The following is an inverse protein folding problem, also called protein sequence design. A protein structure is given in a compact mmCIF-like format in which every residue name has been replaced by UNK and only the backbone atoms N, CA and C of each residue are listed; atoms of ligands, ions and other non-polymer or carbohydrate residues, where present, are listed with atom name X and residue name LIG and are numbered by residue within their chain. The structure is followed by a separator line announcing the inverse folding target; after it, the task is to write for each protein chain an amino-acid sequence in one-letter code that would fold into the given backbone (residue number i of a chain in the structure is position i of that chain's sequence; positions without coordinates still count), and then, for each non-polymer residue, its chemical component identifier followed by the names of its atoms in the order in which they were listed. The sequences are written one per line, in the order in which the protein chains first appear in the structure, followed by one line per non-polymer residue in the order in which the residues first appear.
data_IF_440318290698
#
_entry.id   IF_440318290698
#
_cell.length_a   1.000
_cell.length_b   1.000
_cell.length_c   1.000
_cell.angle_alpha   90.00
_cell.angle_beta   90.00
_cell.angle_gamma   90.00
#
_symmetry.space_group_name_H-M   'P 1'
#
loop_
_entity.id
_entity.type
_entity.pdbx_description
1 polymer ?
#
# COMPACT_ATOMS: atom_id res chain seq x y z
N UNK A 1 1.69 30.86 11.08
CA UNK A 1 1.57 30.79 9.73
C UNK A 1 2.60 30.41 8.32
N UNK A 2 3.73 30.43 8.45
CA UNK A 2 4.74 29.95 7.69
C UNK A 2 4.81 28.04 7.69
N UNK A 3 4.38 26.87 8.79
CA UNK A 3 3.87 26.25 8.68
C UNK A 3 2.63 26.02 8.15
N UNK A 4 1.38 26.44 8.02
CA UNK A 4 0.45 26.66 7.31
C UNK A 4 0.56 26.50 5.72
N UNK A 5 1.58 27.51 5.55
CA UNK A 5 1.78 28.03 4.36
C UNK A 5 2.60 27.15 3.32
N UNK A 6 3.57 25.88 4.21
CA UNK A 6 4.08 24.67 3.73
C UNK A 6 3.15 24.01 3.38
N UNK A 7 1.88 23.68 4.19
CA UNK A 7 0.95 22.65 4.58
C UNK A 7 0.10 22.92 3.12
N UNK A 8 -0.37 24.15 2.83
CA UNK A 8 -0.98 24.50 1.89
C UNK A 8 -0.36 24.39 0.34
N UNK A 9 1.04 24.32 0.28
CA UNK A 9 1.78 24.21 -1.03
C UNK A 9 1.95 22.82 -0.94
N UNK A 10 1.65 22.47 0.00
CA UNK A 10 2.19 20.35 -0.03
C UNK A 10 0.09 19.93 -1.05
N UNK A 11 -0.51 20.52 -0.09
CA UNK A 11 -2.03 20.47 -0.42
C UNK A 11 -2.25 20.66 -2.12
N UNK A 12 -1.47 21.93 -2.47
CA UNK A 12 -1.51 21.87 -4.24
C UNK A 12 -0.59 21.20 -4.93
N UNK A 13 0.19 20.79 -4.70
CA UNK A 13 1.70 20.35 -5.37
C UNK A 13 1.75 19.02 -5.76
N UNK A 14 0.80 18.05 -6.18
CA UNK A 14 0.87 16.98 -6.35
C UNK A 14 0.51 17.35 -8.56
N UNK A 15 1.03 17.44 -9.76
CA UNK A 15 0.32 17.69 -10.28
C UNK A 15 1.06 16.96 -11.56
N UNK A 16 1.09 15.70 -11.20
CA UNK A 16 1.64 15.06 -11.74
C UNK A 16 1.03 13.27 -11.72
N UNK A 17 0.23 12.88 -11.05
CA UNK A 17 -0.25 11.66 -10.65
C UNK A 17 -0.45 10.48 -11.85
N UNK A 18 0.25 9.50 -11.80
CA UNK A 18 -0.07 8.57 -12.82
C UNK A 18 -1.42 7.39 -12.82
N UNK A 19 -1.71 7.62 -11.76
CA UNK A 19 -2.54 6.40 -11.32
C UNK A 19 -3.62 7.13 -9.89
N UNK A 20 -4.91 6.63 -9.52
CA UNK A 20 -5.33 6.54 -8.13
C UNK A 20 -4.30 6.29 -7.25
N UNK A 21 -3.45 4.93 -7.45
CA UNK A 21 -2.55 4.40 -6.12
C UNK A 21 -1.25 5.65 -5.83
N UNK A 22 -1.09 6.26 -6.53
CA UNK A 22 -0.52 7.78 -6.43
C UNK A 22 -0.91 8.56 -5.65
N UNK A 23 -2.13 8.92 -5.67
CA UNK A 23 -3.24 9.87 -5.15
C UNK A 23 -3.00 9.21 -3.73
N UNK A 24 -3.72 7.64 -3.24
CA UNK A 24 -3.48 7.62 -2.21
C UNK A 24 -2.05 7.31 -1.21
N UNK A 25 -0.90 7.06 -2.08
CA UNK A 25 0.16 7.22 -1.23
C UNK A 25 0.32 8.62 -0.89
N UNK A 26 0.17 9.52 -1.63
CA UNK A 26 0.14 11.05 -1.29
C UNK A 26 -0.87 11.61 -0.27
N UNK A 27 -2.00 11.17 0.22
CA UNK A 27 -2.72 10.98 1.04
C UNK A 27 -2.57 10.58 2.20
N UNK A 28 -2.18 9.31 2.49
CA UNK A 28 -1.39 8.79 3.49
C UNK A 28 -0.59 9.31 4.05
N UNK A 29 0.60 9.41 2.95
CA UNK A 29 1.85 10.38 4.08
C UNK A 29 1.16 12.07 4.23
N UNK A 30 0.39 12.78 4.02
CA UNK A 30 -0.40 13.82 4.32
C UNK A 30 -0.65 13.24 5.31
N UNK A 31 -1.91 13.02 5.13
CA UNK A 31 -2.52 12.71 6.61
C UNK A 31 -1.64 12.00 8.25
N UNK A 32 -0.41 11.59 7.95
CA UNK A 32 0.35 11.09 8.87
C UNK A 32 1.19 12.05 9.25
N UNK A 33 1.44 13.49 8.48
CA UNK A 33 2.04 14.80 9.04
C UNK A 33 1.46 15.02 10.18
N UNK A 34 -0.16 14.72 10.15
CA UNK A 34 -1.18 15.66 10.84
C UNK A 34 -1.31 17.18 10.76
N UNK A 35 -1.87 17.24 9.49
CA UNK A 35 -1.74 18.74 8.87
C UNK A 35 -2.94 19.75 9.23
N UNK A 36 -3.13 20.72 9.53
CA UNK A 36 -4.13 21.31 10.22
C UNK A 36 -5.32 21.04 9.64
N UNK A 37 -6.30 21.63 10.21
CA UNK A 37 -7.72 21.64 9.34
C UNK A 37 -8.00 22.21 8.29
N UNK A 38 -7.25 23.14 8.08
CA UNK A 38 -7.45 24.20 6.66
C UNK A 38 -6.65 23.55 5.71
N UNK A 39 -5.53 22.90 5.67
CA UNK A 39 -4.79 22.06 5.02
C UNK A 39 -5.34 21.07 4.19
N UNK A 40 -5.95 20.43 5.22
CA UNK A 40 -7.10 19.29 5.31
C UNK A 40 -8.45 19.46 4.63
N UNK A 41 -9.38 20.61 4.91
CA UNK A 41 -9.78 20.87 3.91
C UNK A 41 -9.84 21.77 2.57
N UNK A 42 -8.61 21.55 2.62
CA UNK A 42 -8.04 22.64 1.40
C UNK A 42 -8.19 21.57 0.35
N UNK A 43 -7.35 20.47 0.78
CA UNK A 43 -7.34 19.55 -0.12
C UNK A 43 -8.52 18.44 -0.31
N UNK A 44 -9.54 18.26 0.33
CA UNK A 44 -11.20 18.09 -0.21
C UNK A 44 -11.40 19.17 -0.95
N UNK A 45 -11.19 20.00 -1.04
CA UNK A 45 -11.84 20.99 -2.01
C UNK A 45 -11.05 20.53 -3.75
N UNK A 46 -9.87 19.80 -3.62
CA UNK A 46 -9.64 19.63 -4.89
C UNK A 46 -9.37 18.14 -5.05
N UNK A 47 -9.79 17.34 -3.93
CA UNK A 47 -9.93 15.85 -3.99
C UNK A 47 -10.96 15.12 -4.78
N UNK A 48 -12.44 16.39 -4.85
CA UNK A 48 -13.28 16.68 -6.07
C UNK A 48 -13.63 17.45 -6.62
N UNK A 49 -13.37 18.79 -7.36
CA UNK A 49 -14.45 19.36 -8.24
C UNK A 49 -14.67 18.88 -9.41
N UNK A 50 -15.55 19.64 -10.19
CA UNK A 50 -16.10 19.72 -11.21
C UNK A 50 -16.20 18.40 -12.25
N UNK A 51 -16.94 17.55 -11.01
CA UNK A 51 -16.71 15.65 -11.39
C UNK A 51 -15.41 15.33 -12.00
N UNK A 52 -14.12 15.93 -10.98
CA UNK A 52 -12.93 15.77 -11.81
C UNK A 52 -11.65 15.74 -10.28
N UNK A 53 -11.20 14.61 -10.28
CA UNK A 53 -10.24 14.65 -9.17
C UNK A 53 -9.08 15.85 -9.58
N UNK A 54 -8.65 16.65 -8.29
CA UNK A 54 -8.29 17.65 -8.66
C UNK A 54 -8.36 18.23 -9.74
N UNK A 55 -9.41 18.48 -10.86
CA UNK A 55 -9.94 19.26 -11.79
C UNK A 55 -8.97 18.61 -12.76
N UNK A 56 -8.56 18.00 -12.86
CA UNK A 56 -7.53 17.21 -14.54
C UNK A 56 -8.47 15.92 -14.64
N UNK A 57 -8.39 14.64 -13.06
CA UNK A 57 -8.36 13.47 -13.56
C UNK A 57 -9.96 13.30 -13.45
N UNK A 58 -10.92 12.38 -14.70
CA UNK A 58 -12.06 12.30 -14.69
C UNK A 58 -12.03 10.81 -14.12
N UNK A 59 -12.91 10.85 -12.58
CA UNK A 59 -12.94 10.34 -11.54
C UNK A 59 -13.41 8.47 -12.03
N UNK A 60 -14.08 8.54 -13.26
CA UNK A 60 -14.77 7.42 -13.75
C UNK A 60 -13.60 6.36 -14.40
N UNK A 61 -12.80 7.22 -15.54
CA UNK A 61 -11.78 6.84 -16.12
C UNK A 61 -10.49 6.30 -15.37
N UNK A 62 -10.40 6.78 -14.34
CA UNK A 62 -9.39 6.41 -12.87
C UNK A 62 -9.81 5.18 -12.40
N UNK A 63 -10.67 5.06 -12.12
CA UNK A 63 -11.26 3.99 -11.44
C UNK A 63 -11.29 2.58 -12.01
N UNK A 64 -11.80 3.22 -13.62
CA UNK A 64 -11.63 1.49 -14.22
C UNK A 64 -10.36 1.57 -14.51
N UNK A 65 -9.27 2.84 -14.93
CA UNK A 65 -7.44 2.50 -14.78
C UNK A 65 -7.22 1.75 -13.84
N UNK A 66 -7.96 2.05 -12.13
CA UNK A 66 -7.03 1.44 -11.48
C UNK A 66 -7.37 0.00 -11.05
N UNK A 67 -8.63 -0.51 -11.63
CA UNK A 67 -8.92 -1.72 -12.01
C UNK A 67 -8.23 -2.73 -12.70
N UNK A 68 -8.07 -1.91 -14.01
CA UNK A 68 -7.02 -2.67 -14.92
C UNK A 68 -5.76 -2.65 -14.39
N UNK A 69 -4.83 -1.94 -13.92
CA UNK A 69 -3.86 -1.94 -13.01
C UNK A 69 -3.91 -3.32 -11.93
N UNK A 70 -5.20 -3.60 -11.64
CA UNK A 70 -5.34 -4.61 -10.24
C UNK A 70 -5.63 -5.92 -11.29
N UNK A 71 -5.55 -6.20 -12.60
CA UNK A 71 -5.72 -7.45 -13.19
C UNK A 71 -7.22 -7.63 -13.75
N UNK A 72 -8.16 -6.58 -13.87
CA UNK A 72 -8.93 -6.78 -14.25
C UNK A 72 -9.01 -6.26 -15.83
N UNK A 73 -9.75 -7.27 -16.11
CA UNK A 73 -9.82 -6.91 -18.45
C UNK A 73 -10.54 -6.02 -18.63
N UNK A 74 -9.98 -5.23 -19.45
CA UNK A 74 -10.95 -3.70 -19.52
C UNK A 74 -12.21 -4.36 -20.52
N UNK A 75 -11.98 -5.45 -21.37
CA UNK A 75 -13.26 -5.78 -21.70
C UNK A 75 -14.59 -6.12 -21.11
N UNK A 76 -13.77 -6.71 -19.66
CA UNK A 76 -14.82 -6.89 -18.77
C UNK A 76 -15.81 -5.44 -18.09
N UNK A 77 -14.60 -4.43 -17.82
CA UNK A 77 -15.19 -3.26 -17.86
C UNK A 77 -16.24 -2.16 -18.38
N UNK A 78 -16.34 -2.88 -19.94
CA UNK A 78 -17.32 -2.49 -21.43
C UNK A 78 -18.35 -3.38 -21.09
N UNK A 79 -18.73 -3.95 -20.35
CA UNK A 79 -19.64 -5.10 -20.00
C UNK A 79 -20.83 -4.21 -19.75
N UNK A 80 -22.02 -4.85 -19.95
CA UNK A 80 -22.92 -3.76 -18.66
C UNK A 80 -23.21 -4.00 -17.04
N UNK A 81 -22.53 -5.29 -16.88
CA UNK A 81 -22.34 -5.76 -15.30
C UNK A 81 -20.82 -4.89 -14.74
N UNK A 82 -19.84 -4.81 -15.80
CA UNK A 82 -19.01 -4.32 -15.32
C UNK A 82 -18.79 -2.66 -14.87
N UNK A 83 -19.57 -1.94 -16.10
CA UNK A 83 -19.89 -0.77 -15.89
C UNK A 83 -21.16 -0.39 -14.90
N UNK A 84 -22.13 -1.10 -14.66
CA UNK A 84 -22.74 -1.03 -13.15
C UNK A 84 -22.20 -1.14 -12.24
N UNK A 85 -21.19 -2.38 -11.75
CA UNK A 85 -20.71 -2.52 -10.76
C UNK A 85 -19.73 -1.12 -10.64
N UNK A 86 -18.69 -0.34 -11.81
CA UNK A 86 -18.04 0.37 -11.52
C UNK A 86 -18.79 1.67 -10.78
N UNK A 87 -19.82 1.66 -11.43
CA UNK A 87 -20.52 3.26 -11.24
C UNK A 87 -20.94 3.00 -9.37
N UNK A 88 -21.26 1.73 -8.97
CA UNK A 88 -21.99 1.80 -7.48
C UNK A 88 -20.40 1.73 -6.98
N UNK A 89 -19.27 1.19 -7.43
CA UNK A 89 -17.82 1.71 -6.59
C UNK A 89 -17.61 3.24 -6.34
N UNK A 90 -18.15 4.15 -7.24
CA UNK A 90 -17.70 5.98 -7.32
C UNK A 90 -17.55 6.24 -6.26
N UNK A 91 -18.92 6.58 -4.83
CA UNK A 91 -18.86 6.79 -3.73
C UNK A 91 -17.96 6.19 -2.68
N UNK A 92 -18.21 4.98 -2.57
CA UNK A 92 -17.48 4.27 -1.65
C UNK A 92 -15.74 4.16 -1.91
N UNK A 93 -15.35 4.62 -3.14
CA UNK A 93 -13.68 4.69 -3.13
C UNK A 93 -13.67 6.08 -2.89
N UNK A 94 -14.35 7.34 -3.13
CA UNK A 94 -14.94 8.49 -3.23
C UNK A 94 -14.01 8.81 -1.45
N UNK A 95 -15.04 8.44 -0.70
CA UNK A 95 -15.24 8.22 0.74
C UNK A 95 -13.96 7.76 1.30
N UNK A 96 -13.25 6.79 0.91
CA UNK A 96 -12.13 5.87 1.55
C UNK A 96 -11.15 6.70 0.67
N UNK A 97 -11.00 7.19 0.09
CA UNK A 97 -9.92 8.44 -0.15
C UNK A 97 -9.90 9.38 0.99
N UNK A 98 -11.32 9.89 1.23
CA UNK A 98 -11.48 11.14 1.63
C UNK A 98 -11.12 10.52 3.47
N UNK A 99 -11.26 9.30 3.95
CA UNK A 99 -10.56 9.43 4.62
C UNK A 99 -9.90 10.07 5.35
N UNK A 100 -8.46 10.09 4.95
CA UNK A 100 -7.50 10.42 5.06
C UNK A 100 -7.50 11.86 5.49
N UNK A 101 -8.46 13.05 4.96
CA UNK A 101 -8.47 13.83 5.11
C UNK A 101 -9.21 14.41 6.70
N UNK A 102 -9.70 13.33 7.21
CA UNK A 102 -10.23 13.23 8.97
C UNK A 102 -9.04 13.54 9.96
N UNK A 103 -9.42 14.10 10.60
CA UNK A 103 -8.26 13.58 11.63
C UNK A 103 -8.55 12.37 12.05
N UNK A 104 -6.97 12.00 13.10
CA UNK A 104 -6.87 10.17 12.97
C UNK A 104 -7.81 9.25 14.13
N UNK A 105 -8.63 10.00 14.77
CA UNK A 105 -9.65 9.74 15.78
C UNK A 105 -11.11 9.38 15.00
N UNK A 106 -11.34 10.52 13.95
CA UNK A 106 -12.86 10.03 12.90
C UNK A 106 -11.82 9.16 11.97
N UNK A 107 -10.75 9.00 11.63
CA UNK A 107 -10.19 7.82 10.19
C UNK A 107 -10.99 6.79 10.65
N UNK A 108 -10.53 5.90 11.89
CA UNK A 108 -10.69 5.21 12.68
C UNK A 108 -12.43 4.55 12.68
N UNK A 109 -13.12 5.91 12.96
CA UNK A 109 -14.54 6.05 13.65
C UNK A 109 -15.42 5.71 12.22
N UNK A 110 -14.82 6.39 10.64
CA UNK A 110 -15.23 6.17 9.30
C UNK A 110 -15.08 5.05 8.72
N UNK A 111 -14.00 4.41 8.66
CA UNK A 111 -13.68 2.95 8.57
C UNK A 111 -14.36 2.05 8.40
N UNK A 112 -14.91 2.17 10.00
CA UNK A 112 -16.05 1.22 10.72
C UNK A 112 -17.23 1.10 9.80
N UNK A 113 -17.83 2.27 9.41
CA UNK A 113 -18.64 2.35 8.25
C UNK A 113 -18.25 1.87 7.00
N UNK A 114 -17.67 2.38 6.81
CA UNK A 114 -17.23 2.42 5.12
C UNK A 114 -16.61 1.06 4.69
N UNK A 115 -16.24 -0.14 6.13
CA UNK A 115 -16.36 -1.90 5.92
C UNK A 115 -17.76 -2.41 5.68
N UNK A 116 -18.66 -1.78 5.98
CA UNK A 116 -19.97 -2.10 5.86
C UNK A 116 -20.90 -1.90 4.60
N UNK A 117 -20.55 -0.80 3.65
CA UNK A 117 -20.15 -0.45 2.28
C UNK A 117 -19.59 -1.55 1.37
N UNK A 118 -18.02 -1.84 2.10
CA UNK A 118 -17.58 -2.34 1.06
C UNK A 118 -17.71 -4.11 1.14
N UNK A 119 -18.28 -4.19 2.29
CA UNK A 119 -18.79 -5.61 2.46
C UNK A 119 -20.37 -6.54 1.37
N UNK A 120 -20.53 -4.84 0.80
CA UNK A 120 -21.94 -5.14 -0.26
C UNK A 120 -21.24 -5.34 -1.22
N UNK A 121 -20.49 -4.25 -1.25
CA UNK A 121 -19.47 -4.72 -2.57
C UNK A 121 -18.78 -5.40 -3.00
N UNK A 122 -18.19 -6.31 -1.74
CA UNK A 122 -17.21 -7.69 -1.83
C UNK A 122 -18.53 -8.67 -2.84
N UNK A 123 -19.77 -8.91 -1.75
CA UNK A 123 -20.55 -9.92 -2.79
C UNK A 123 -21.17 -9.22 -4.14
N UNK A 124 -21.44 -8.09 -4.11
CA UNK A 124 -21.05 -7.86 -5.80
C UNK A 124 -20.33 -8.28 -6.40
N UNK A 125 -19.26 -7.73 -6.26
CA UNK A 125 -18.00 -7.96 -7.25
C UNK A 125 -18.40 -9.79 -7.16
N UNK A 126 -18.07 -10.45 -6.54
CA UNK A 126 -18.06 -12.03 -6.47
C UNK A 126 -19.21 -12.49 -7.74
N UNK A 127 -20.42 -11.75 -7.36
CA UNK A 127 -21.62 -11.98 -8.17
C UNK A 127 -21.34 -11.77 -9.96
N UNK A 128 -20.91 -10.42 -9.99
CA UNK A 128 -20.01 -10.08 -11.16
C UNK A 128 -18.72 -11.44 -11.96
N UNK A 129 -18.20 -12.03 -10.80
CA UNK A 129 -16.84 -12.74 -11.69
C UNK A 129 -17.81 -14.39 -11.85
N UNK A 130 -18.62 -14.50 -10.53
CA UNK A 130 -18.98 -15.38 -10.87
C UNK A 130 -20.33 -15.78 -12.11
N UNK A 131 -21.14 -14.43 -12.35
CA UNK A 131 -21.58 -14.66 -13.71
C UNK A 131 -20.46 -14.36 -15.24
N UNK A 132 -19.67 -14.14 -14.88
CA UNK A 132 -18.76 -14.07 -15.98
C UNK A 132 -18.35 -15.42 -16.33
N UNK A 133 -17.98 -16.11 -15.25
CA UNK A 133 -17.18 -17.71 -15.19
C UNK A 133 -18.36 -19.04 -15.68
N UNK A 134 -19.76 -18.65 -15.76
CA UNK A 134 -20.90 -19.09 -15.71
C UNK A 134 -20.90 -19.01 -17.41
N UNK A 135 -21.02 -17.69 -17.93
CA UNK A 135 -21.22 -17.83 -18.77
C UNK A 135 -20.45 -18.05 -20.31
N UNK A 136 -19.09 -17.82 -19.43
CA UNK A 136 -17.78 -18.50 -20.63
C UNK A 136 -17.11 -20.06 -20.27
N UNK A 137 -18.39 -20.62 -19.13
CA UNK A 137 -18.17 -21.88 -19.24
C UNK A 137 -16.84 -22.40 -18.60
N UNK A 138 -16.40 -21.58 -17.82
CA UNK A 138 -14.89 -22.05 -17.05
C UNK A 138 -14.92 -22.79 -15.84
N UNK A 139 -14.52 -23.98 -15.76
CA UNK A 139 -13.76 -24.54 -14.47
C UNK A 139 -13.84 -24.09 -13.42
N UNK A 140 -14.55 -24.35 -12.25
CA UNK A 140 -15.08 -23.57 -11.17
C UNK A 140 -13.34 -23.82 -10.32
N UNK A 141 -12.47 -24.54 -10.69
CA UNK A 141 -11.06 -24.47 -10.07
C UNK A 141 -10.11 -23.64 -10.87
N UNK A 142 -10.80 -23.11 -11.67
CA UNK A 142 -9.95 -21.67 -12.75
C UNK A 142 -10.82 -20.57 -12.10
N UNK A 143 -11.40 -20.58 -11.62
CA UNK A 143 -12.11 -19.19 -11.91
C UNK A 143 -11.47 -18.05 -11.66
N UNK A 144 -11.39 -17.24 -12.65
CA UNK A 144 -10.95 -15.46 -12.03
C UNK A 144 -11.23 -14.80 -10.86
N UNK A 145 -10.71 -14.48 -9.97
CA UNK A 145 -10.81 -13.37 -9.58
C UNK A 145 -10.71 -12.02 -9.81
N UNK A 146 -11.70 -11.51 -10.29
CA UNK A 146 -11.21 -9.93 -11.47
C UNK A 146 -11.52 -8.63 -10.35
N UNK A 147 -13.11 -8.39 -10.25
CA UNK A 147 -13.47 -7.51 -9.46
C UNK A 147 -13.27 -8.07 -7.92
N UNK A 148 -13.77 -9.32 -7.59
CA UNK A 148 -13.67 -9.97 -5.94
C UNK A 148 -12.06 -8.97 -5.73
N UNK A 149 -10.63 -9.60 -6.68
CA UNK A 149 -9.47 -9.34 -6.27
C UNK A 149 -9.05 -8.18 -5.75
N UNK A 150 -9.95 -7.24 -6.51
CA UNK A 150 -9.67 -5.99 -6.86
C UNK A 150 -10.69 -4.81 -5.53
N UNK A 151 -11.48 -5.64 -5.29
CA UNK A 151 -12.47 -5.36 -3.80
C UNK A 151 -11.87 -5.44 -2.98
N UNK A 152 -10.98 -6.89 -2.57
CA UNK A 152 -10.24 -6.93 -1.63
C UNK A 152 -9.15 -6.50 -1.69
N UNK A 153 -8.39 -5.85 -2.28
CA UNK A 153 -7.08 -4.84 -2.14
C UNK A 153 -8.06 -4.30 -1.47
N UNK A 154 -8.91 -3.22 -2.02
CA UNK A 154 -9.59 -1.98 -1.34
C UNK A 154 -9.86 -1.87 0.33
N UNK A 155 -10.75 -3.50 0.36
CA UNK A 155 -10.99 -3.46 2.09
C UNK A 155 -10.31 -4.23 2.87
N UNK A 156 -9.03 -4.07 2.30
CA UNK A 156 -8.35 -5.02 3.30
C UNK A 156 -7.21 -3.52 3.72
N UNK A 157 -6.75 -2.67 2.80
CA UNK A 157 -6.25 -1.52 3.04
C UNK A 157 -7.27 -0.90 4.26
N UNK A 158 -8.43 -0.80 4.35
CA UNK A 158 -9.07 -0.22 5.43
C UNK A 158 -8.93 -1.02 6.51
N UNK A 159 -9.13 -2.34 6.34
CA UNK A 159 -9.20 -3.08 7.61
C UNK A 159 -7.61 -3.18 8.54
N UNK A 160 -6.62 -3.18 7.62
CA UNK A 160 -5.11 -2.65 8.00
C UNK A 160 -5.24 -1.43 8.89
N UNK A 161 -5.70 -0.32 8.00
CA UNK A 161 -5.72 0.70 8.49
C UNK A 161 -6.37 1.13 10.06
N UNK A 162 -7.40 0.45 9.93
CA UNK A 162 -8.19 0.39 10.94
C UNK A 162 -7.59 -0.12 12.33
N UNK A 163 -6.48 -1.62 12.50
CA UNK A 163 -6.09 -1.73 13.12
C UNK A 163 -4.69 -1.06 14.03
N UNK A 164 -4.12 -0.46 12.38
CA UNK A 164 -2.90 0.17 12.87
C UNK A 164 -3.43 1.86 13.58
N UNK A 165 -4.22 2.49 13.22
CA UNK A 165 -4.87 3.67 13.90
C UNK A 165 -5.33 2.99 15.60
N UNK A 166 -5.51 2.18 15.96
CA UNK A 166 -5.79 1.73 17.20
C UNK A 166 -4.52 1.55 18.05
N UNK A 167 -3.22 1.03 17.57
CA UNK A 167 -2.18 1.84 17.94
C UNK A 167 -1.41 3.16 17.90
N UNK A 168 -1.91 3.87 16.97
CA UNK A 168 -1.32 5.50 17.22
C UNK A 168 -2.01 5.75 17.68
N UNK A 169 -3.57 5.39 18.32
CA UNK A 169 -4.62 6.16 19.43
C UNK A 169 -4.14 5.62 20.47
N UNK A 170 -3.78 4.99 20.97
CA UNK A 170 -3.22 4.08 22.45
C UNK A 170 -5.05 2.89 22.78
N UNK A 171 -5.36 2.57 21.86
CA UNK A 171 -6.82 2.07 22.26
C UNK A 171 -6.37 0.24 22.39
N UNK A 172 -5.20 0.01 22.36
CA UNK A 172 -5.19 -1.07 22.69
C UNK A 172 -4.21 -1.28 23.96
N UNK A 173 -3.97 -1.96 24.87
CA UNK A 173 -3.34 -2.31 26.27
C UNK A 173 -1.75 -3.30 25.85
N UNK A 174 -0.93 -2.57 26.28
CA UNK A 174 0.18 -3.60 26.01
C UNK A 174 -0.13 -4.92 25.60
N UNK A 175 -0.33 -5.86 26.65
CA UNK A 175 -1.30 -7.12 26.78
C UNK A 175 -1.83 -7.43 25.56
N UNK A 176 -2.58 -6.15 24.58
CA UNK A 176 -3.33 -6.66 23.23
C UNK A 176 -2.45 -6.49 22.12
N UNK A 177 -1.02 -5.75 21.99
CA UNK A 177 -0.41 -5.75 21.14
C UNK A 177 -0.22 -6.85 20.20
N UNK A 178 0.39 -8.30 21.03
CA UNK A 178 0.51 -9.67 20.44
C UNK A 178 -0.96 -9.80 19.63
N UNK A 179 -2.07 -9.82 20.12
CA UNK A 179 -3.03 -9.59 19.53
C UNK A 179 -3.82 -9.06 17.73
N UNK A 180 -3.01 -7.76 18.37
CA UNK A 180 -3.06 -6.60 17.40
C UNK A 180 -1.97 -6.94 15.90
N UNK A 181 -0.83 -7.23 16.28
CA UNK A 181 -0.09 -7.69 14.94
C UNK A 181 -0.26 -9.32 14.08
N UNK A 182 -0.83 -9.97 15.37
CA UNK A 182 -1.31 -11.20 14.93
C UNK A 182 -2.31 -11.13 13.68
N UNK A 183 -3.20 -10.42 14.39
CA UNK A 183 -4.59 -10.25 13.21
C UNK A 183 -3.95 -9.28 11.94
N UNK A 184 -2.78 -7.91 12.26
CA UNK A 184 -1.99 -7.59 11.01
C UNK A 184 -1.23 -8.98 9.94
N UNK A 185 -0.94 -9.41 10.98
CA UNK A 185 -0.16 -10.52 9.76
C UNK A 185 -0.72 -11.40 8.97
N UNK A 186 -1.97 -11.59 9.70
CA UNK A 186 -3.26 -12.23 8.84
C UNK A 186 -3.51 -11.46 7.49
N UNK A 187 -3.84 -10.14 8.13
CA UNK A 187 -4.44 -9.35 6.73
C UNK A 187 -3.25 -9.24 5.69
N UNK A 188 -1.93 -8.51 6.27
CA UNK A 188 -0.95 -8.43 5.12
C UNK A 188 -0.67 -10.06 4.48
N UNK A 189 -1.00 -11.29 4.96
CA UNK A 189 -1.03 -12.67 4.23
C UNK A 189 -2.14 -13.00 3.29
N UNK A 190 -3.29 -12.23 3.82
CA UNK A 190 -4.20 -12.29 2.91
C UNK A 190 -4.50 -11.62 1.24
N UNK A 191 -3.77 -10.16 1.61
CA UNK A 191 -3.18 -9.42 0.31
C UNK A 191 -1.96 -9.68 0.11
N UNK A 192 -1.34 -10.37 0.55
CA UNK A 192 0.05 -10.96 -0.44
C UNK A 192 -0.29 -12.32 -1.11
N UNK A 193 -1.25 -12.98 -0.69
CA UNK A 193 -1.87 -14.06 -1.59
C UNK A 193 -2.64 -13.16 -2.81
N UNK A 194 -3.24 -12.48 -2.25
CA UNK A 194 -4.27 -11.63 -3.12
C UNK A 194 -2.87 -10.94 -4.59
N UNK A 195 -2.04 -10.10 -4.39
CA UNK A 195 -1.19 -9.86 -5.13
C UNK A 195 -0.43 -10.58 -6.36
N UNK A 196 -0.34 -11.74 -5.51
CA UNK A 196 0.60 -13.21 -5.98
C UNK A 196 -0.19 -13.58 -6.96
N UNK A 197 -1.38 -14.21 -6.67
CA UNK A 197 -2.40 -14.54 -7.72
C UNK A 197 -2.49 -13.60 -8.80
N UNK A 198 -3.05 -12.20 -8.36
CA UNK A 198 -3.30 -11.35 -9.79
C UNK A 198 -2.19 -11.02 -10.19
N UNK A 199 -0.56 -11.00 -9.72
CA UNK A 199 0.10 -10.90 -10.18
C UNK A 199 0.32 -11.82 -11.50
N UNK A 200 0.21 -13.02 -11.26
CA UNK A 200 0.67 -14.48 -11.76
C UNK A 200 -0.15 -14.31 -13.10
N UNK A 201 -1.74 -13.85 -12.88
CA UNK A 201 -2.35 -13.73 -13.79
C UNK A 201 -2.57 -12.63 -14.74
N UNK A 202 -2.00 -11.35 -14.55
CA UNK A 202 -1.43 -10.74 -14.96
C UNK A 202 -0.71 -10.26 -16.30
N UNK A 203 0.57 -11.31 -15.45
CA UNK A 203 1.73 -12.03 -16.25
C UNK A 203 1.67 -12.72 -17.83
N UNK A 204 0.69 -13.51 -17.14
CA UNK A 204 0.21 -14.44 -18.60
C UNK A 204 -0.31 -14.18 -19.51
N UNK A 205 -1.27 -13.07 -18.59
CA UNK A 205 -2.39 -12.20 -20.11
C UNK A 205 -1.28 -11.49 -20.63
N UNK A 206 -0.26 -10.83 -20.19
CA UNK A 206 0.53 -10.07 -20.93
C UNK A 206 1.28 -10.82 -21.99
N UNK A 207 1.84 -11.89 -21.54
CA UNK A 207 2.11 -13.17 -22.84
C UNK A 207 1.39 -13.29 -23.76
N UNK A 208 0.23 -13.48 -23.34
CA UNK A 208 -0.83 -13.48 -24.45
C UNK A 208 -1.37 -12.57 -25.70
N UNK A 209 -1.37 -11.82 -24.86
CA UNK A 209 -1.85 -10.70 -25.74
C UNK A 209 -0.95 -9.43 -25.66
N UNK A 210 0.05 -9.55 -26.01
CA UNK A 210 1.00 -8.34 -26.26
C UNK A 210 0.67 -6.96 -26.60
N UNK A 211 0.90 -6.12 -25.78
CA UNK A 211 0.51 -4.53 -25.98
C UNK A 211 1.17 -3.94 -26.98
N UNK A 212 -0.43 -3.50 -28.56
CA UNK A 212 0.49 -2.65 -29.23
C UNK A 212 0.97 -1.34 -28.42
N UNK A 213 1.86 -0.96 -28.80
CA UNK A 213 2.62 0.60 -28.27
C UNK A 213 1.42 1.54 -27.96
N UNK A 214 0.96 2.03 -26.70
CA UNK A 214 -0.03 3.04 -26.94
C UNK A 214 0.53 4.22 -26.81
N UNK A 215 0.96 5.09 -28.14
CA UNK A 215 1.94 6.02 -28.19
C UNK A 215 0.83 7.08 -29.46
N UNK A 216 -0.09 6.82 -30.07
CA UNK A 216 -0.41 7.54 -31.10
C UNK A 216 -2.21 7.88 -30.88
N UNK A 217 -2.91 7.34 -29.84
CA UNK A 217 -4.11 8.09 -29.07
C UNK A 217 -4.53 9.56 -29.04
N UNK A 218 -3.30 9.88 -27.89
CA UNK A 218 -3.44 10.99 -27.24
C UNK A 218 -3.12 12.27 -27.47
N UNK A 219 -2.79 12.85 -28.51
CA UNK A 219 -2.30 13.96 -29.39
C UNK A 219 -2.70 15.00 -30.60
N UNK A 220 -4.45 14.50 -30.58
CA UNK A 220 -5.05 15.61 -31.06
C UNK A 220 -6.60 15.43 -30.19
N UNK A 221 -6.43 17.27 -29.67
CA UNK A 221 -6.93 18.21 -29.47
C UNK A 221 -6.42 19.62 -29.01
N UNK A 222 -6.80 20.47 -30.33
CA UNK A 222 -6.76 21.92 -30.47
C UNK A 222 -5.55 22.64 -29.79
N UNK A 223 -4.93 23.06 -30.23
CA UNK A 223 -4.37 24.53 -30.56
C UNK A 223 -5.14 25.77 -30.76
N UNK A 224 -5.71 26.87 -30.06
CA UNK A 224 -6.22 27.45 -29.82
C UNK A 224 -5.90 28.95 -31.14
N UNK A 225 -6.96 29.46 -31.81
CA UNK A 225 -6.65 30.71 -32.65
C UNK A 225 -6.41 32.17 -32.30
N UNK A 226 -5.17 31.66 -32.65
CA UNK A 226 -4.44 33.48 -32.56
C UNK A 226 -5.19 34.94 -33.58
N UNK A 227 -5.40 35.88 -32.57
CA UNK A 227 -6.10 36.49 -33.68
C UNK A 227 -5.44 37.49 -34.79
N UNK A 228 -6.27 37.49 -35.91
CA UNK A 228 -5.81 38.66 -36.90
C UNK A 228 -4.83 40.00 -36.73
N UNK A 229 -3.89 40.41 -37.03
CA UNK A 229 -3.71 41.72 -37.78
C UNK A 229 -2.57 42.18 -38.32
N UNK A 230 -2.89 42.54 -40.00
CA UNK A 230 -2.13 43.64 -40.31
C UNK A 230 -1.68 43.02 -42.07
N UNK A 231 -2.06 43.14 -42.50
CA UNK A 231 -1.88 43.04 -43.79
C UNK A 231 -0.77 44.60 -44.34
N UNK A 232 -0.02 44.38 -44.83
CA UNK A 232 1.11 45.45 -45.91
C UNK A 232 1.65 44.65 -46.95
N UNK A 233 1.47 44.85 -47.90
CA UNK A 233 2.16 44.11 -49.05
C UNK A 233 3.30 45.46 -49.86
N UNK A 234 4.72 45.17 -49.84
CA UNK A 234 5.22 45.52 -51.30
C UNK A 234 6.55 45.11 -51.47
N UNK A 235 6.72 43.60 -52.53
CA UNK A 235 7.93 44.47 -53.49
C UNK A 235 9.39 44.91 -53.19
N UNK A 236 10.36 44.22 -54.02
CA UNK A 236 11.32 43.62 -54.67
C UNK A 236 12.45 43.52 -55.00
N UNK A 237 12.19 42.45 -55.76
CA UNK A 237 13.57 42.31 -56.69
C UNK A 237 15.38 41.91 -56.05
N UNK A 238 15.77 41.02 -57.25
CA UNK A 238 17.20 40.39 -57.78
C UNK A 238 18.47 39.78 -57.30
N UNK A 239 18.47 38.83 -58.39
CA UNK A 239 19.88 38.00 -58.65
C UNK A 239 20.48 37.94 -57.59
N UNK A 240 21.30 36.25 -57.93
CA UNK A 240 22.15 35.84 -58.71
C UNK A 240 22.49 34.25 -58.38
N UNK A 241 22.17 33.77 -59.71
CA UNK A 241 23.33 31.93 -60.09
C UNK A 241 24.20 31.94 -58.88
N UNK A 242 24.51 30.34 -59.35
CA UNK A 242 24.85 29.27 -60.25
C UNK A 242 25.68 27.92 -59.82
N UNK A 243 24.42 27.28 -61.14
CA UNK A 243 25.12 25.88 -61.26
C UNK A 243 24.79 24.61 -60.96
N UNK A 244 23.89 23.73 -62.04
CA UNK A 244 24.28 22.30 -61.45
C UNK A 244 25.41 21.31 -61.20
N UNK A 245 25.14 20.46 -60.79
CA UNK A 245 25.87 18.81 -61.81
C UNK A 245 25.04 17.48 -61.02
N UNK A 246 24.36 17.19 -62.15
CA UNK A 246 23.49 15.60 -61.75
C UNK A 246 24.71 14.80 -62.31
N UNK A 247 24.97 13.74 -61.18
CA UNK A 247 25.09 12.07 -61.68
C UNK A 247 24.69 11.32 -60.76
N UNK A 248 24.34 10.32 -61.52
CA UNK A 248 23.61 9.24 -61.03
C UNK A 248 24.43 7.78 -60.75
N UNK A 249 24.34 6.92 -59.85
CA UNK A 249 24.51 5.52 -59.58
C UNK A 249 25.88 5.41 -59.38
N UNK A 250 25.98 4.52 -58.07
CA UNK A 250 27.22 3.53 -57.63
C UNK A 250 26.53 2.65 -56.51
N UNK A 251 26.21 1.28 -56.77
CA UNK A 251 25.72 0.54 -55.53
C UNK A 251 27.28 0.32 -55.13
N UNK A 252 27.17 -0.25 -53.68
CA UNK A 252 28.77 -0.30 -53.04
C UNK A 252 28.17 -0.42 -52.00
N UNK A 253 27.72 -2.18 -51.23
CA UNK A 253 27.51 -2.37 -49.77
C UNK A 253 29.15 -1.97 -49.35
N UNK A 254 29.56 -1.56 -48.00
CA UNK A 254 30.06 -2.10 -47.40
C UNK A 254 29.92 -1.10 -45.83
N UNK A 255 29.90 -1.91 -44.55
CA UNK A 255 29.92 -1.58 -43.37
C UNK A 255 28.61 -0.36 -42.14
N UNK A 256 27.69 -1.54 -41.96
CA UNK A 256 27.04 -1.15 -40.91
C UNK A 256 28.32 -0.84 -39.85
N UNK A 257 28.53 0.17 -39.37
CA UNK A 257 29.05 0.75 -38.22
C UNK A 257 28.45 2.25 -37.38
N UNK A 258 27.02 1.93 -37.17
CA UNK A 258 26.09 2.55 -36.18
C UNK A 258 26.13 1.86 -34.78
N UNK A 259 26.88 2.51 -34.34
CA UNK A 259 26.31 3.78 -32.77
C UNK A 259 25.36 2.79 -31.84
N UNK A 260 25.43 2.49 -31.17
CA UNK A 260 25.02 1.73 -29.60
C UNK A 260 24.37 3.04 -29.06
N UNK A 261 23.15 3.46 -29.93
CA UNK A 261 22.00 4.29 -29.11
C UNK A 261 21.53 3.93 -28.12
N UNK A 262 20.98 4.35 -26.38
CA UNK A 262 20.80 4.20 -25.99
C UNK A 262 19.28 3.94 -25.66
N UNK A 263 18.79 2.41 -25.66
CA UNK A 263 17.84 2.45 -25.61
C UNK A 263 17.18 2.31 -24.21
N UNK A 264 16.96 3.69 -23.57
CA UNK A 264 16.15 3.49 -22.19
C UNK A 264 15.04 3.08 -22.25
N UNK A 265 15.29 1.26 -21.29
CA UNK A 265 14.88 0.06 -21.11
C UNK A 265 13.35 0.97 -20.32
N UNK A 266 12.48 1.05 -20.88
CA UNK A 266 10.95 1.73 -20.32
C UNK A 266 10.70 0.34 -19.17
N UNK A 267 10.60 0.80 -17.73
CA UNK A 267 9.71 -0.10 -16.66
C UNK A 267 8.40 -0.14 -17.33
N UNK A 268 8.16 -1.35 -17.22
CA UNK A 268 6.83 -2.09 -17.26
C UNK A 268 6.51 -1.75 -15.77
N UNK A 269 5.34 -0.60 -16.13
CA UNK A 269 4.91 -0.04 -14.85
C UNK A 269 4.33 -0.80 -13.96
N UNK A 270 3.62 -1.62 -14.42
CA UNK A 270 2.51 -2.97 -13.75
C UNK A 270 3.60 -3.76 -13.24
N UNK A 271 4.50 -4.09 -13.79
CA UNK A 271 4.89 -4.99 -13.14
C UNK A 271 5.79 -4.15 -11.99
N UNK A 272 6.40 -3.43 -12.26
CA UNK A 272 6.60 -2.72 -11.11
C UNK A 272 6.41 -2.34 -10.22
N UNK A 273 5.22 -1.84 -10.23
CA UNK A 273 4.14 -1.70 -9.02
C UNK A 273 3.46 -2.86 -8.68
N UNK A 274 3.66 -4.52 -8.92
CA UNK A 274 3.19 -5.40 -8.39
C UNK A 274 4.51 -5.95 -7.23
N UNK A 275 5.62 -5.77 -7.92
CA UNK A 275 6.60 -6.37 -7.58
C UNK A 275 7.05 -5.57 -6.48
N UNK A 276 6.82 -3.98 -6.25
CA UNK A 276 7.00 -3.38 -5.01
C UNK A 276 5.87 -3.28 -3.87
N UNK A 277 4.94 -3.69 -4.00
CA UNK A 277 3.39 -3.54 -3.49
C UNK A 277 3.81 -5.31 -2.60
N UNK A 278 4.04 -6.49 -3.69
CA UNK A 278 4.37 -7.34 -2.83
C UNK A 278 5.76 -7.56 -1.60
N UNK A 279 7.01 -6.97 -1.84
CA UNK A 279 8.06 -7.23 -1.60
C UNK A 279 7.81 -5.67 -0.32
N UNK A 280 6.97 -5.22 -0.63
CA UNK A 280 6.49 -3.99 1.08
C UNK A 280 5.63 -4.74 1.83
N UNK A 281 4.44 -5.51 1.23
CA UNK A 281 3.78 -6.54 2.17
C UNK A 281 4.39 -7.71 2.82
N UNK A 282 5.54 -8.16 2.06
CA UNK A 282 6.30 -9.51 3.32
C UNK A 282 7.28 -8.78 3.91
N UNK A 283 7.91 -6.88 4.26
CA UNK A 283 8.03 -6.79 5.03
C UNK A 283 7.35 -6.14 6.02
N UNK A 284 6.26 -5.99 6.05
CA UNK A 284 5.63 -5.49 6.90
C UNK A 284 4.44 -6.67 7.88
N UNK A 285 4.48 -7.78 6.95
CA UNK A 285 4.10 -9.15 7.40
C UNK A 285 5.41 -9.91 8.64
N UNK A 286 6.55 -9.81 8.08
CA UNK A 286 7.70 -10.37 8.78
C UNK A 286 8.01 -9.24 10.11
N UNK A 287 7.55 -8.17 10.05
CA UNK A 287 7.24 -7.20 10.86
C UNK A 287 6.98 -7.59 12.26
N UNK A 288 5.08 -7.84 11.82
CA UNK A 288 3.89 -8.18 12.08
C UNK A 288 4.10 -9.61 13.19
N UNK A 289 4.41 -10.38 12.24
CA UNK A 289 5.00 -11.95 12.82
C UNK A 289 6.32 -11.52 13.56
N UNK A 290 7.00 -10.57 13.53
CA UNK A 290 8.11 -10.54 14.60
C UNK A 290 7.37 -10.59 15.79
N UNK A 291 6.57 -8.95 15.98
CA UNK A 291 6.07 -8.49 16.91
C UNK A 291 5.19 -9.16 17.68
N UNK A 292 4.44 -10.34 16.96
CA UNK A 292 3.30 -11.13 17.48
C UNK A 292 4.13 -12.16 18.46
N UNK A 293 5.11 -12.64 18.07
CA UNK A 293 6.39 -13.31 18.87
C UNK A 293 6.93 -13.01 19.83
N UNK A 294 7.27 -11.55 19.90
CA UNK A 294 7.74 -11.26 20.30
C UNK A 294 6.72 -10.93 21.80
N UNK A 295 5.86 -10.22 21.60
CA UNK A 295 4.50 -9.96 22.79
C UNK A 295 3.99 -11.30 23.55
N UNK A 296 3.92 -12.35 22.86
CA UNK A 296 3.81 -13.99 23.48
C UNK A 296 5.58 -13.88 24.17
N UNK A 297 6.38 -13.84 23.96
CA UNK A 297 7.56 -13.85 24.73
C UNK A 297 7.68 -13.30 25.91
N UNK A 298 7.29 -12.17 25.81
CA UNK A 298 7.16 -10.85 27.05
C UNK A 298 6.20 -11.47 28.41
N UNK A 299 5.02 -12.13 27.45
CA UNK A 299 3.59 -11.81 28.37
C UNK A 299 4.04 -13.52 29.31
N UNK A 300 4.75 -14.14 28.70
CA UNK A 300 5.16 -15.58 29.43
C UNK A 300 6.06 -15.68 30.37
N UNK A 301 6.70 -14.20 30.21
CA UNK A 301 7.86 -14.18 31.14
C UNK A 301 7.36 -13.29 32.37
N UNK A 302 6.21 -12.88 31.95
CA UNK A 302 5.68 -11.94 33.32
C UNK A 302 6.12 -10.37 32.93
N UNK A 303 6.65 -9.98 31.93
CA UNK A 303 7.09 -8.39 31.89
C UNK A 303 6.11 -7.42 31.08
N UNK A 304 5.12 -8.27 30.24
CA UNK A 304 3.38 -7.21 30.23
C UNK A 304 2.77 -7.60 31.38
N UNK A 305 2.19 -6.67 31.80
CA UNK A 305 0.86 -7.01 32.68
C UNK A 305 -0.54 -7.01 31.67
N UNK A 306 -1.07 -8.56 32.12
CA UNK A 306 -2.06 -8.64 31.64
C UNK A 306 -3.17 -8.37 32.51
N UNK A 307 -4.01 -7.39 32.33
CA UNK A 307 -5.18 -6.80 33.17
C UNK A 307 -6.51 -7.68 32.97
N UNK A 308 -6.85 -9.32 33.49
CA UNK A 308 -7.57 -9.98 33.30
C UNK A 308 -9.39 -9.04 33.47
N UNK A 309 -10.35 -8.85 32.69
CA UNK A 309 -11.23 -8.40 32.79
C UNK A 309 -12.30 -8.71 34.02
N UNK A 310 -12.80 -7.99 34.82
CA UNK A 310 -13.57 -8.23 36.13
C UNK A 310 -14.87 -8.13 35.27
N UNK A 311 -15.79 -8.10 34.60
CA UNK A 311 -17.22 -8.21 34.47
C UNK A 311 -17.25 -8.38 32.95
N UNK A 312 -15.91 -8.68 32.09
CA UNK A 312 -16.06 -9.42 30.62
C UNK A 312 -14.64 -10.41 30.88
N UNK A 313 -14.85 -11.13 29.74
CA UNK A 313 -13.96 -12.59 28.84
C UNK A 313 -13.10 -11.62 27.90
N UNK A 314 -11.90 -12.19 27.81
CA UNK A 314 -10.94 -11.48 26.71
C UNK A 314 -11.69 -12.04 25.51
N UNK A 315 -12.51 -12.82 25.44
CA UNK A 315 -13.23 -13.33 23.94
C UNK A 315 -14.22 -12.23 23.33
N UNK A 316 -15.09 -11.80 24.71
CA UNK A 316 -15.97 -10.51 24.22
C UNK A 316 -15.32 -9.40 23.99
N UNK A 317 -13.93 -8.99 24.93
CA UNK A 317 -12.97 -7.86 24.08
C UNK A 317 -12.43 -8.08 22.70
N UNK A 318 -12.09 -9.28 22.69
CA UNK A 318 -11.72 -9.66 21.37
C UNK A 318 -12.48 -9.30 20.07
N UNK A 319 -13.72 -9.60 20.71
CA UNK A 319 -15.65 -9.39 19.63
C UNK A 319 -15.34 -7.89 19.68
N UNK A 320 -15.28 -7.35 20.80
CA UNK A 320 -15.87 -5.97 20.41
C UNK A 320 -14.13 -5.08 19.55
N UNK A 321 -13.39 -5.61 19.68
CA UNK A 321 -12.17 -5.13 18.89
C UNK A 321 -12.42 -4.79 17.38
N UNK A 322 -12.40 -6.19 17.20
CA UNK A 322 -12.80 -6.98 15.77
C UNK A 322 -14.21 -6.78 14.96
N UNK A 323 -14.83 -6.29 16.01
CA UNK A 323 -16.36 -6.12 15.54
C UNK A 323 -16.60 -5.62 14.27
N UNK A 324 -16.10 -4.51 13.94
CA UNK A 324 -15.96 -4.04 12.37
C UNK A 324 -16.22 -4.87 10.87
N UNK A 325 -14.70 -5.45 11.15
CA UNK A 325 -14.82 -7.12 10.47
C UNK A 325 -15.50 -8.20 10.48
N UNK A 326 -16.91 -8.49 10.76
CA UNK A 326 -17.63 -9.58 11.16
C UNK A 326 -18.53 -9.47 9.60
N UNK A 327 -18.52 -8.11 9.18
CA UNK A 327 -19.82 -7.53 7.97
C UNK A 327 -18.67 -8.41 6.72
N UNK A 328 -17.55 -8.39 6.79
CA UNK A 328 -16.86 -8.73 5.49
C UNK A 328 -16.74 -9.97 5.07
N UNK A 329 -16.82 -10.47 3.89
CA UNK A 329 -16.78 -11.89 3.57
C UNK A 329 -15.16 -12.46 3.37
N UNK A 330 -14.49 -11.12 2.23
CA UNK A 330 -12.71 -11.90 2.34
C UNK A 330 -11.99 -10.37 2.79
N UNK A 331 -11.24 -10.57 3.78
CA UNK A 331 -10.87 -12.06 4.33
C UNK A 331 -11.76 -12.45 5.36
N UNK A 332 -11.85 -13.72 5.72
CA UNK A 332 -13.05 -13.55 6.56
C UNK A 332 -12.68 -13.24 7.93
N UNK A 333 -12.97 -12.55 9.05
CA UNK A 333 -12.96 -12.09 10.61
C UNK A 333 -12.86 -13.61 11.10
N UNK A 334 -11.27 -13.45 11.79
CA UNK A 334 -11.07 -14.33 12.65
C UNK A 334 -11.30 -14.05 14.10
N UNK A 335 -11.86 -15.58 14.36
CA UNK A 335 -12.29 -15.82 16.16
C UNK A 335 -11.06 -15.52 17.05
N UNK A 336 -11.83 -15.61 18.27
CA UNK A 336 -10.76 -15.62 19.69
C UNK A 336 -10.36 -16.97 19.70
N UNK A 337 -11.07 -17.75 19.51
CA UNK A 337 -10.45 -18.81 19.31
C UNK A 337 -9.17 -19.45 18.20
N UNK A 338 -9.09 -19.03 16.94
CA UNK A 338 -8.15 -18.72 16.13
C UNK A 338 -6.94 -18.16 16.35
N UNK A 339 -7.34 -17.08 17.49
CA UNK A 339 -6.31 -16.70 18.14
C UNK A 339 -5.20 -17.65 19.43
N UNK A 340 -6.27 -18.06 20.08
CA UNK A 340 -5.79 -19.00 21.09
C UNK A 340 -4.98 -20.30 20.86
N UNK A 341 -5.35 -20.44 19.19
CA UNK A 341 -4.84 -21.86 18.81
C UNK A 341 -3.30 -21.35 18.01
N UNK A 342 -3.18 -19.92 17.52
CA UNK A 342 -1.99 -19.79 17.12
C UNK A 342 -1.08 -18.96 18.27
N UNK A 343 -1.59 -18.75 19.27
CA UNK A 343 -1.04 -18.29 20.50
C UNK A 343 -0.47 -19.56 21.13
N UNK A 344 -0.58 -20.73 21.14
CA UNK A 344 -0.18 -21.75 21.86
C UNK A 344 1.47 -21.85 21.63
N UNK A 345 2.65 -21.16 22.57
CA UNK A 345 3.44 -21.63 22.44
C UNK A 345 4.00 -22.58 23.63
N UNK A 346 2.72 -23.25 24.33
CA UNK A 346 3.34 -24.11 25.44
C UNK A 346 4.26 -24.55 25.80
N UNK A 347 4.57 -25.56 24.55
CA UNK A 347 5.74 -26.62 24.15
C UNK A 347 6.83 -25.93 23.75
N UNK A 348 7.14 -24.44 23.40
CA UNK A 348 8.51 -23.47 23.49
C UNK A 348 9.12 -22.76 24.51
N UNK A 349 10.33 -23.23 24.95
CA UNK A 349 11.25 -22.22 25.72
C UNK A 349 11.13 -20.72 25.24
N UNK A 350 10.80 -19.42 25.97
CA UNK A 350 10.98 -18.15 26.05
C UNK A 350 11.45 -18.18 24.80
N UNK A 351 13.09 -18.42 25.01
CA UNK A 351 14.06 -18.19 24.59
C UNK A 351 14.13 -18.14 22.84
N UNK A 352 13.72 -19.65 22.72
CA UNK A 352 13.37 -19.88 21.58
C UNK A 352 12.53 -18.87 20.64
N UNK A 353 11.53 -18.73 21.22
CA UNK A 353 10.66 -17.79 20.74
C UNK A 353 11.23 -16.49 20.52
N UNK A 354 12.20 -15.69 21.09
CA UNK A 354 13.10 -15.00 21.07
C UNK A 354 13.91 -14.61 19.51
N UNK A 355 14.39 -15.93 19.72
CA UNK A 355 15.05 -16.36 18.21
C UNK A 355 14.31 -16.24 17.46
N UNK A 356 13.30 -16.89 17.19
CA UNK A 356 12.28 -17.20 16.12
C UNK A 356 12.01 -15.66 15.74
N UNK A 357 11.60 -14.62 16.77
CA UNK A 357 11.07 -12.82 16.54
C UNK A 357 12.36 -12.42 16.07
N UNK A 358 13.79 -12.82 16.39
CA UNK A 358 14.81 -12.04 15.98
C UNK A 358 14.99 -12.36 14.42
N UNK A 359 14.83 -13.62 13.90
CA UNK A 359 15.11 -14.33 12.92
C UNK A 359 14.06 -13.66 12.03
N UNK A 360 12.59 -13.45 12.08
CA UNK A 360 11.52 -12.74 11.41
C UNK A 360 12.11 -10.90 11.56
N UNK A 361 12.73 -10.25 12.67
CA UNK A 361 13.39 -9.36 12.21
C UNK A 361 13.85 -8.96 11.34
N UNK A 362 15.14 -9.84 11.12
CA UNK A 362 16.17 -9.83 9.69
C UNK A 362 15.67 -10.32 8.23
N UNK A 363 14.19 -10.67 8.59
CA UNK A 363 13.66 -10.93 7.28
C UNK A 363 13.20 -9.42 6.80
N UNK A 364 12.29 -8.90 7.82
CA UNK A 364 11.94 -7.87 7.60
C UNK A 364 13.15 -6.50 7.47
N UNK A 365 14.26 -7.16 8.29
CA UNK A 365 15.39 -5.63 6.96
C UNK A 365 15.74 -5.55 6.06
N UNK A 366 15.85 -7.24 5.82
CA UNK A 366 16.21 -7.79 4.28
C UNK A 366 15.46 -6.77 3.06
N UNK A 367 14.69 -7.22 3.52
CA UNK A 367 13.24 -6.59 2.90
C UNK A 367 13.06 -4.98 2.53
N UNK A 368 13.20 -4.47 3.52
CA UNK A 368 13.49 -2.80 3.91
C UNK A 368 14.82 -2.25 3.02
N UNK A 369 15.99 -3.15 3.06
CA UNK A 369 17.17 -2.90 2.57
C UNK A 369 17.13 -3.17 1.12
N UNK A 370 16.37 -4.28 0.33
CA UNK A 370 15.87 -4.39 -0.78
C UNK A 370 15.30 -3.09 -1.99
N UNK A 371 14.14 -3.38 -0.61
CA UNK A 371 12.99 -2.07 -1.38
C UNK A 371 13.95 -0.70 -1.64
N UNK A 372 14.74 -0.22 -0.15
CA UNK A 372 15.41 0.89 -0.71
C UNK A 372 16.58 1.21 -1.56
N UNK A 373 17.08 0.09 -1.56
CA UNK A 373 18.48 -0.04 -3.15
C UNK A 373 17.67 0.30 -4.27
N UNK A 374 16.83 -0.13 -4.70
CA UNK A 374 15.85 -0.10 -5.92
C UNK A 374 16.46 0.48 -6.94
N UNK A 375 17.17 -1.00 -7.69
CA UNK A 375 18.48 -1.47 -8.32
C UNK A 375 17.47 -1.53 -9.43
N UNK A 376 16.48 -1.72 -9.88
CA UNK A 376 15.79 -1.81 -10.88
C UNK A 376 14.41 -0.50 -11.15
N UNK A 377 14.71 0.50 -10.02
CA UNK A 377 13.94 1.59 -10.02
C UNK A 377 12.63 1.39 -10.08
N UNK A 378 12.17 0.31 -9.36
CA UNK A 378 10.66 -0.21 -9.19
C UNK A 378 10.08 0.75 -8.39
N UNK A 379 10.54 1.23 -7.12
CA UNK A 379 10.03 1.97 -6.45
C UNK A 379 10.28 3.40 -6.39
N UNK A 380 10.95 3.97 -7.87
CA UNK A 380 11.25 5.22 -7.95
C UNK A 380 10.12 6.07 -8.70
N UNK A 381 9.23 6.86 -8.24
CA UNK A 381 8.58 7.72 -8.82
C UNK A 381 9.16 9.27 -9.69
N UNK A 382 8.94 9.24 -10.86
CA UNK A 382 9.07 10.37 -11.64
C UNK A 382 8.20 11.89 -10.99
N UNK A 383 8.41 12.22 -10.31
CA UNK A 383 7.56 13.87 -9.85
C UNK A 383 8.38 14.88 -10.62
N UNK A 384 7.39 16.17 -10.73
CA UNK A 384 7.70 17.51 -10.94
C UNK A 384 8.99 17.89 -10.83
N UNK A 385 9.81 18.03 -9.09
CA UNK A 385 10.80 18.06 -8.81
C UNK A 385 11.50 16.61 -8.98
N UNK A 386 12.09 16.12 -9.73
CA UNK A 386 12.57 14.64 -9.87
C UNK A 386 12.30 13.43 -9.69
N UNK A 387 12.94 12.48 -9.36
CA UNK A 387 12.89 11.19 -8.96
C UNK A 387 12.98 10.57 -7.16
N UNK A 388 11.98 10.23 -6.81
CA UNK A 388 11.42 10.14 -5.54
C UNK A 388 11.41 8.78 -5.42
N UNK A 389 11.73 8.15 -4.13
CA UNK A 389 11.26 7.03 -3.65
C UNK A 389 10.01 7.14 -3.01
N UNK A 390 8.80 5.58 -3.38
CA UNK A 390 7.46 5.57 -2.74
C UNK A 390 8.12 4.80 -1.52
N UNK A 391 7.53 5.52 -0.81
CA UNK A 391 7.22 5.48 1.01
C UNK A 391 8.86 5.40 1.44
N UNK A 392 9.52 6.17 0.33
CA UNK A 392 11.36 6.41 1.33
C UNK A 392 11.33 6.53 2.49
N UNK A 393 10.60 7.28 3.47
CA UNK A 393 10.88 8.31 4.45
C UNK A 393 10.73 6.81 5.67
N UNK A 394 8.91 6.16 5.30
CA UNK A 394 8.72 4.72 6.17
C UNK A 394 9.63 3.85 6.00
N UNK A 395 10.03 3.44 4.68
CA UNK A 395 10.82 2.51 4.89
C UNK A 395 12.41 2.51 5.88
N UNK A 396 12.72 3.91 5.67
CA UNK A 396 14.27 4.18 6.63
C UNK A 396 13.27 3.93 7.98
N UNK A 397 12.62 4.27 8.52
CA UNK A 397 12.06 4.30 9.48
C UNK A 397 11.75 3.17 10.55
N UNK A 398 11.06 1.91 9.59
CA UNK A 398 10.79 0.38 9.23
C UNK A 398 12.08 -0.30 9.47
N UNK A 399 13.14 0.49 8.80
CA UNK A 399 14.20 -0.85 8.50
C UNK A 399 15.16 -0.22 9.73
N UNK A 400 14.70 0.90 10.76
CA UNK A 400 15.47 1.15 12.06
C UNK A 400 14.81 0.61 13.31
N UNK A 401 13.48 0.22 12.84
CA UNK A 401 12.86 -0.09 13.73
C UNK A 401 13.08 -1.65 13.52
N UNK A 402 13.61 -2.49 12.42
CA UNK A 402 13.61 -3.95 12.57
C UNK A 402 15.25 -4.12 13.34
N UNK A 403 16.37 -3.03 13.03
CA UNK A 403 17.81 -2.82 13.10
C UNK A 403 17.60 -3.45 14.72
N UNK A 404 16.69 -2.16 15.23
CA UNK A 404 16.73 -1.47 16.68
C UNK A 404 16.76 -3.05 17.77
N UNK A 405 15.34 -3.48 17.54
CA UNK A 405 14.64 -4.77 18.11
C UNK A 405 15.48 -5.78 17.77
N UNK A 406 16.23 -6.26 16.73
CA UNK A 406 17.41 -6.87 16.38
C UNK A 406 18.58 -6.92 18.07
N UNK A 407 18.92 -5.99 17.66
CA UNK A 407 19.85 -5.33 18.59
C UNK A 407 19.51 -5.80 19.76
N UNK A 408 18.24 -4.99 20.79
CA UNK A 408 17.73 -5.29 22.00
C UNK A 408 17.59 -6.44 22.13
N UNK A 409 17.19 -7.16 21.06
CA UNK A 409 17.03 -8.77 21.57
C UNK A 409 18.09 -9.64 21.63
N UNK A 410 19.27 -9.62 20.83
CA UNK A 410 20.85 -9.91 21.17
C UNK A 410 21.57 -9.11 22.41
N UNK A 411 21.13 -8.23 22.95
CA UNK A 411 21.61 -8.15 23.84
C UNK A 411 21.03 -8.57 25.42
N UNK A 412 19.86 -8.64 25.47
CA UNK A 412 19.05 -9.78 26.03
C UNK A 412 19.81 -10.68 27.00
N UNK A 413 20.33 -10.89 27.68
CA UNK A 413 20.25 -12.38 28.65
C UNK A 413 19.32 -13.22 28.51
N UNK A 414 19.64 -13.91 28.00
CA UNK A 414 18.40 -15.03 29.00
C UNK A 414 18.28 -15.19 30.11
N UNK A 415 17.48 -15.35 30.69
CA UNK A 415 17.20 -15.70 32.48
C UNK A 415 17.60 -17.50 32.47
N UNK A 416 19.15 -17.52 32.97
CA UNK A 416 19.44 -19.03 33.30
C UNK A 416 18.85 -19.89 33.74
N UNK A 417 17.70 -20.46 33.12
CA UNK A 417 17.30 -21.26 34.19
C UNK A 417 18.20 -22.89 34.48
N UNK A 418 19.17 -22.53 36.00
CA UNK A 418 19.78 -23.33 36.16
C UNK A 418 20.44 -23.35 37.89
N UNK A 419 19.38 -22.77 38.69
CA UNK A 419 20.00 -22.60 39.96
C UNK A 419 18.60 -22.50 40.65
N UNK A 420 18.60 -23.78 41.34
CA UNK A 420 17.60 -23.78 42.76
C UNK A 420 16.35 -22.59 43.14
N UNK A 421 15.43 -22.59 43.64
CA UNK A 421 14.27 -21.87 44.36
C UNK A 421 14.96 -21.02 45.25
N UNK A 422 15.19 -19.65 44.84
CA UNK A 422 14.80 -18.25 46.02
C UNK A 422 13.47 -17.86 45.66
N UNK A 423 13.11 -17.89 46.67
CA UNK A 423 11.58 -17.62 47.02
C UNK A 423 11.24 -16.01 46.26
N UNK A 424 10.16 -15.82 45.92
CA UNK A 424 9.30 -14.95 45.66
C UNK A 424 9.89 -13.70 46.48
N UNK A 425 10.70 -12.80 45.85
CA UNK A 425 10.74 -11.67 46.57
C UNK A 425 9.98 -10.91 45.72
N UNK A 426 9.02 -10.05 46.11
CA UNK A 426 7.93 -9.23 45.93
C UNK A 426 9.04 -8.26 45.91
N UNK A 427 9.59 -8.12 44.34
CA UNK A 427 10.65 -7.02 43.58
C UNK A 427 9.86 -6.54 42.43
N UNK A 428 9.56 -5.20 42.33
CA UNK A 428 9.38 -4.76 41.35
C UNK A 428 9.61 -4.78 40.29
N UNK A 429 9.33 -5.68 39.30
CA UNK A 429 9.72 -5.77 37.87
C UNK A 429 9.12 -4.84 37.25
N UNK A 430 10.35 -3.87 37.25
CA UNK A 430 10.62 -2.71 36.18
C UNK A 430 9.64 -3.05 34.85
N UNK A 431 8.66 -2.38 34.26
CA UNK A 431 7.96 -2.76 33.64
C UNK A 431 8.23 -2.17 32.08
N UNK A 432 8.76 -3.67 31.19
CA UNK A 432 9.09 -2.99 29.99
C UNK A 432 8.22 -1.64 29.41
N UNK A 433 9.51 -0.89 28.83
CA UNK A 433 9.02 0.14 27.99
C UNK A 433 8.78 -0.16 26.59
N UNK A 434 7.80 0.38 25.87
CA UNK A 434 7.61 0.47 24.48
C UNK A 434 8.03 2.26 23.57
N UNK A 435 8.73 1.69 23.46
CA UNK A 435 9.43 3.25 22.46
C UNK A 435 8.62 3.44 20.96
N UNK A 436 8.12 4.31 20.74
CA UNK A 436 7.20 4.37 19.26
C UNK A 436 7.53 5.82 18.66
N UNK A 437 8.62 6.36 19.43
CA UNK A 437 9.42 7.71 18.96
C UNK A 437 9.90 7.14 17.29
N UNK A 438 10.37 6.50 16.81
CA UNK A 438 10.77 5.89 15.40
C UNK A 438 9.18 5.77 14.25
N UNK A 439 8.52 4.55 15.29
CA UNK A 439 7.28 4.49 14.17
C UNK A 439 6.21 4.74 15.09
N UNK A 440 5.39 5.21 14.70
CA UNK A 440 3.79 5.01 15.10
C UNK A 440 3.34 3.75 15.47
N UNK A 441 3.32 2.59 14.30
CA UNK A 441 2.71 1.56 14.48
C UNK A 441 3.88 0.59 15.48
N UNK A 442 4.92 0.95 15.30
CA UNK A 442 5.75 -0.33 15.51
C UNK A 442 6.85 0.27 16.99
N UNK A 443 6.69 -0.83 17.53
CA UNK A 443 7.98 0.16 18.87
C UNK A 443 9.32 -0.63 18.55
N UNK A 444 10.22 0.23 19.64
CA UNK A 444 11.05 -0.69 20.00
C UNK A 444 11.06 -1.19 21.49
N UNK A 445 11.72 -2.22 21.81
CA UNK A 445 11.18 -2.79 23.41
C UNK A 445 12.49 -2.49 23.82
N UNK A 446 12.64 -2.14 25.29
CA UNK A 446 13.40 -1.62 26.05
C UNK A 446 13.54 -2.53 27.46
N UNK A 447 14.00 -3.47 27.54
CA UNK A 447 14.53 -4.50 28.38
C UNK A 447 14.89 -3.92 29.86
N UNK A 448 14.33 -4.02 30.71
CA UNK A 448 14.91 -3.51 31.95
C UNK A 448 16.09 -3.73 32.20
N UNK A 449 17.06 -2.68 32.75
CA UNK A 449 18.39 -2.74 32.97
C UNK A 449 18.45 -3.86 34.50
N UNK A 450 19.04 -5.42 33.68
CA UNK A 450 19.68 -6.05 35.22
C UNK A 450 20.09 -6.02 36.38
#
# INVERSE_FOLDING_TARGET
MKELLGELVVSCSPTGWKCMEDLRIFLIEFSRQQPSVIARSYVLLFLYADSKIYGEYNFMDWLSAAMVMNGVPSVLLSTQEGVLYSSRCIETVYESLKVFLHNRSRQRARIEYLLGEWSILQADAAAVDERFTTEMNIPKAAHPRYFTAWTLEESVHLMTQYVVLGLELGLYAPSEFGTAYWYLDYLEGSRLQNLNVTWTFVEKMGKIMPQRPATEQCRQIVAPPTPQAGAVASKSLKKSKTKHKKHHNGVGAVAVTESSDSTSRSVDYTRARFLREIKYTELLRSLMRAFFQLFNALEREGLVEVKLPTYSTFTIRFQHRFAPFRKLHYPAALTYEDFNENNDFSLYEPDLIYKSAEECFKTARAHAEELLRDKEEINTIATANGKKLVRGSELQTLLKVSVSNCVRLAQRRPNASGGKSKKASQGVTTPIEFDFSIHPHFPVVVFPAS
#
